data_IF_573480856406
#
_entry.id   IF_573480856406
#
_cell.length_a   1.000
_cell.length_b   1.000
_cell.length_c   1.000
_cell.angle_alpha   90.00
_cell.angle_beta   90.00
_cell.angle_gamma   90.00
#
_symmetry.space_group_name_H-M   'P 1'
#
loop_
_entity.id
_entity.type
_entity.pdbx_description
1 polymer ?
#
# COMPACT_ATOMS: atom_id res chain seq x y z
N UNK A 1 -16.89 2.24 -13.87
CA UNK A 1 -18.15 1.69 -14.62
C UNK A 1 -19.52 2.67 -13.63
N UNK A 2 -19.28 2.52 -12.82
CA UNK A 2 -20.63 3.45 -12.09
C UNK A 2 -21.11 4.68 -13.02
N UNK A 3 -19.71 5.59 -13.13
CA UNK A 3 -19.67 6.87 -13.62
C UNK A 3 -19.90 7.11 -14.75
N UNK A 4 -19.78 5.99 -15.92
CA UNK A 4 -19.68 5.76 -17.19
C UNK A 4 -21.15 5.42 -17.30
N UNK A 5 -22.13 4.29 -16.40
CA UNK A 5 -23.39 4.36 -16.40
C UNK A 5 -24.05 5.49 -15.93
N UNK A 6 -23.81 6.44 -15.27
CA UNK A 6 -24.49 7.96 -14.89
C UNK A 6 -24.84 8.66 -15.98
N UNK A 7 -23.47 8.45 -16.67
CA UNK A 7 -23.02 9.77 -17.83
C UNK A 7 -23.98 9.51 -18.99
N UNK A 8 -24.34 7.45 -19.16
CA UNK A 8 -24.69 7.45 -20.60
C UNK A 8 -26.19 7.11 -20.10
N UNK A 9 -26.68 8.14 -18.47
CA UNK A 9 -28.25 7.90 -18.09
C UNK A 9 -28.89 6.52 -18.05
N UNK A 10 -27.86 5.56 -17.94
CA UNK A 10 -28.35 3.79 -18.06
C UNK A 10 -28.30 3.30 -16.67
N UNK A 11 -27.99 3.93 -15.70
CA UNK A 11 -27.96 4.05 -14.11
C UNK A 11 -29.95 3.35 -13.88
N UNK A 12 -30.47 3.90 -14.24
CA UNK A 12 -31.75 3.60 -13.71
C UNK A 12 -32.05 2.65 -14.78
N UNK A 13 -31.96 2.11 -15.95
CA UNK A 13 -31.86 1.00 -16.41
C UNK A 13 -31.59 -0.38 -16.52
N UNK A 14 -30.36 -0.25 -15.81
CA UNK A 14 -29.50 -1.42 -15.06
C UNK A 14 -30.14 -2.26 -13.86
N UNK A 15 -31.02 -0.90 -12.98
CA UNK A 15 -31.14 -1.50 -11.92
C UNK A 15 -31.91 -2.79 -11.90
N UNK A 16 -31.94 -3.77 -10.91
CA UNK A 16 -33.40 -5.08 -11.43
C UNK A 16 -34.45 -4.27 -11.55
N UNK A 17 -35.23 -5.20 -12.06
CA UNK A 17 -36.31 -5.13 -12.53
C UNK A 17 -37.25 -5.80 -11.59
N UNK A 18 -38.17 -5.98 -10.98
CA UNK A 18 -39.12 -6.18 -10.61
C UNK A 18 -40.42 -6.17 -11.55
N UNK A 19 -41.28 -7.06 -11.59
CA UNK A 19 -42.46 -6.81 -12.40
C UNK A 19 -43.46 -6.26 -11.37
N UNK A 20 -43.82 -4.63 -11.33
CA UNK A 20 -45.01 -3.89 -10.47
C UNK A 20 -46.31 -4.99 -11.31
N UNK A 21 -46.88 -5.39 -10.45
CA UNK A 21 -47.87 -5.62 -10.15
C UNK A 21 -49.49 -5.25 -9.84
N UNK A 22 -49.39 -4.12 -10.32
CA UNK A 22 -50.54 -3.19 -10.28
C UNK A 22 -50.74 -2.59 -11.58
N UNK A 23 -51.99 -2.43 -12.51
CA UNK A 23 -52.40 -1.44 -13.42
C UNK A 23 -53.64 -0.19 -12.50
N UNK A 24 -52.69 0.59 -12.66
CA UNK A 24 -53.32 2.28 -12.76
C UNK A 24 -52.85 2.75 -11.28
N UNK A 25 -51.65 3.60 -11.21
CA UNK A 25 -52.04 4.87 -10.44
C UNK A 25 -50.60 5.28 -10.80
N UNK A 26 -50.38 6.51 -10.97
CA UNK A 26 -49.25 7.62 -12.04
C UNK A 26 -48.28 8.62 -10.99
N UNK A 27 -48.67 8.42 -9.67
CA UNK A 27 -48.13 9.37 -8.57
C UNK A 27 -48.01 9.05 -7.01
N UNK A 28 -46.95 8.10 -7.06
CA UNK A 28 -46.71 7.95 -5.67
C UNK A 28 -45.15 8.02 -5.45
N UNK A 29 -44.34 8.69 -4.74
CA UNK A 29 -42.94 9.07 -4.40
C UNK A 29 -42.99 9.07 -3.04
N UNK A 30 -42.09 7.97 -2.63
CA UNK A 30 -41.82 7.16 -1.29
C UNK A 30 -40.51 7.02 -1.29
N UNK A 31 -39.97 7.56 -0.49
CA UNK A 31 -38.50 8.09 0.39
C UNK A 31 -38.68 6.53 0.96
N UNK A 32 -37.08 6.43 1.18
CA UNK A 32 -37.05 5.27 1.60
C UNK A 32 -36.60 4.98 3.35
N UNK A 33 -37.32 3.90 4.27
CA UNK A 33 -37.49 3.72 5.09
C UNK A 33 -36.22 3.13 5.55
N UNK A 34 -35.74 3.78 6.56
CA UNK A 34 -34.18 3.10 7.49
C UNK A 34 -34.91 1.37 7.88
N UNK A 35 -34.15 0.84 7.38
CA UNK A 35 -34.41 -0.96 7.74
C UNK A 35 -33.50 -1.11 9.25
N UNK A 36 -34.10 -0.62 10.28
CA UNK A 36 -34.09 -1.38 11.45
C UNK A 36 -33.75 -2.93 11.74
N UNK A 37 -32.52 -3.40 11.61
CA UNK A 37 -32.83 -4.48 12.61
C UNK A 37 -33.39 -5.07 13.28
N UNK A 38 -34.45 -5.89 13.71
CA UNK A 38 -34.95 -6.07 14.90
C UNK A 38 -34.19 -7.23 15.48
N UNK A 39 -33.44 -7.06 16.45
CA UNK A 39 -32.58 -8.24 17.27
C UNK A 39 -33.41 -8.82 18.15
N UNK A 40 -34.59 -10.20 17.75
CA UNK A 40 -35.15 -10.54 18.94
C UNK A 40 -34.40 -12.06 18.67
N UNK A 41 -33.33 -12.58 20.08
CA UNK A 41 -34.11 -12.22 21.64
C UNK A 41 -32.77 -12.07 22.13
N UNK A 42 -32.92 -10.66 22.86
CA UNK A 42 -32.13 -10.53 23.88
C UNK A 42 -32.93 -9.88 24.89
N UNK A 43 -33.02 -10.58 26.45
CA UNK A 43 -33.84 -10.40 27.42
C UNK A 43 -33.84 -9.57 28.44
N UNK A 44 -32.62 -8.69 28.03
CA UNK A 44 -31.74 -8.08 28.78
C UNK A 44 -31.94 -6.77 28.49
N UNK A 45 -32.79 -6.37 27.30
CA UNK A 45 -32.93 -4.89 27.11
C UNK A 45 -33.45 -4.36 27.85
N UNK A 46 -33.30 -3.16 28.37
CA UNK A 46 -34.14 -2.70 29.59
C UNK A 46 -35.06 -1.76 29.62
N UNK A 47 -35.45 -1.51 28.07
CA UNK A 47 -36.17 -0.49 27.65
C UNK A 47 -38.18 -0.73 27.43
N UNK A 48 -38.35 -2.19 27.97
CA UNK A 48 -39.63 -3.18 27.69
C UNK A 48 -40.67 -2.48 28.77
N UNK A 49 -40.25 -1.17 29.57
CA UNK A 49 -41.30 -0.90 30.93
C UNK A 49 -41.24 0.42 30.65
N UNK A 50 -42.04 0.66 30.35
CA UNK A 50 -43.07 2.87 30.39
C UNK A 50 -42.88 2.99 29.02
N UNK A 51 -44.85 3.09 29.22
CA UNK A 51 -45.51 3.62 28.14
C UNK A 51 -45.02 5.08 27.57
N UNK A 52 -43.65 5.43 26.54
CA UNK A 52 -43.66 6.71 26.59
C UNK A 52 -44.38 6.29 25.03
N UNK A 53 -44.85 7.34 24.50
CA UNK A 53 -45.60 7.58 22.82
C UNK A 53 -44.31 7.81 22.28
N UNK A 54 -44.46 6.84 21.02
CA UNK A 54 -43.57 7.29 19.90
C UNK A 54 -43.54 8.68 19.45
N UNK A 55 -42.56 9.27 19.29
CA UNK A 55 -42.92 10.18 18.21
C UNK A 55 -43.23 10.19 17.18
N UNK A 56 -44.11 10.91 16.78
CA UNK A 56 -45.13 10.71 15.18
C UNK A 56 -43.62 10.60 14.03
N UNK A 57 -44.22 9.64 13.58
CA UNK A 57 -43.37 9.26 12.31
C UNK A 57 -42.87 8.08 12.34
N UNK A 58 -42.77 7.19 13.74
CA UNK A 58 -42.19 5.73 13.47
C UNK A 58 -43.24 5.04 13.41
N UNK A 59 -43.69 4.03 12.24
CA UNK A 59 -44.63 2.76 11.92
C UNK A 59 -43.42 1.86 12.20
N UNK A 60 -43.66 0.62 13.41
CA UNK A 60 -43.30 -0.34 13.72
C UNK A 60 -43.62 -1.35 12.93
N UNK A 61 -43.24 -2.18 11.99
CA UNK A 61 -43.97 -2.92 11.40
C UNK A 61 -43.22 -4.74 12.13
N UNK A 62 -44.52 -5.31 12.66
CA UNK A 62 -43.77 -6.22 13.19
C UNK A 62 -43.68 -7.43 12.42
N UNK A 63 -42.70 -8.30 12.78
CA UNK A 63 -42.35 -9.36 11.79
C UNK A 63 -43.35 -10.45 11.63
N UNK A 64 -43.53 -10.96 10.50
CA UNK A 64 -44.88 -11.77 10.18
C UNK A 64 -44.50 -13.25 11.03
N UNK A 65 -45.00 -13.62 12.28
CA UNK A 65 -45.40 -14.68 12.95
C UNK A 65 -46.05 -15.56 12.21
N UNK A 66 -45.38 -16.63 12.35
CA UNK A 66 -45.74 -18.11 11.13
C UNK A 66 -47.52 -18.55 11.24
N UNK A 67 -48.31 -18.22 10.31
CA UNK A 67 -49.62 -18.21 10.06
C UNK A 67 -50.44 -17.24 9.73
N UNK A 68 -49.99 -16.01 9.26
CA UNK A 68 -50.31 -14.97 8.92
C UNK A 68 -50.37 -15.14 7.28
N UNK A 69 -51.72 -15.10 6.20
CA UNK A 69 -51.47 -15.40 4.99
C UNK A 69 -50.76 -14.18 4.29
N UNK A 70 -50.03 -14.58 4.05
CA UNK A 70 -48.88 -13.66 2.96
C UNK A 70 -49.71 -12.69 1.61
N UNK A 71 -50.38 -11.27 2.67
CA UNK A 71 -51.22 -10.37 2.30
C UNK A 71 -50.42 -9.02 1.13
N UNK A 72 -49.32 -9.32 1.94
CA UNK A 72 -48.50 -8.44 1.19
C UNK A 72 -47.11 -8.46 0.97
N UNK A 73 -47.04 -9.04 -0.07
CA UNK A 73 -45.34 -8.62 -1.10
C UNK A 73 -45.42 -7.64 -0.93
N UNK A 74 -44.73 -6.36 -0.06
CA UNK A 74 -44.24 -5.42 -0.22
C UNK A 74 -43.58 -5.14 -1.64
N UNK A 75 -44.20 -5.19 -2.72
CA UNK A 75 -43.74 -4.45 -3.88
C UNK A 75 -43.31 -3.10 -3.83
N UNK A 76 -41.64 -3.32 -3.69
CA UNK A 76 -41.41 -1.95 -3.88
C UNK A 76 -41.40 -1.06 -5.04
N UNK A 77 -42.38 -0.25 -5.09
CA UNK A 77 -42.16 0.72 -6.14
C UNK A 77 -41.04 1.24 -6.12
N UNK A 78 -40.37 0.84 -6.89
CA UNK A 78 -39.08 1.48 -7.42
C UNK A 78 -39.67 2.81 -8.23
N UNK A 79 -39.13 3.77 -7.95
CA UNK A 79 -39.62 5.16 -8.85
C UNK A 79 -40.04 5.08 -10.19
N UNK A 80 -40.92 5.93 -10.86
CA UNK A 80 -41.20 5.96 -12.34
C UNK A 80 -40.06 5.96 -13.55
N UNK A 81 -39.38 5.26 -14.17
CA UNK A 81 -38.40 4.96 -14.64
C UNK A 81 -38.28 5.57 -16.23
N UNK A 82 -38.01 6.70 -16.04
CA UNK A 82 -37.78 7.11 -17.91
C UNK A 82 -36.83 6.42 -18.98
N UNK A 83 -36.93 5.98 -20.11
CA UNK A 83 -36.58 5.04 -20.53
C UNK A 83 -36.47 5.99 -21.33
N UNK A 84 -34.36 6.03 -21.43
CA UNK A 84 -33.94 6.57 -22.30
C UNK A 84 -33.49 6.95 -23.56
N UNK A 85 -33.38 7.66 -24.46
CA UNK A 85 -33.61 7.77 -25.86
C UNK A 85 -32.13 7.16 -26.39
N UNK A 86 -32.92 6.54 -27.15
CA UNK A 86 -31.54 5.65 -27.97
C UNK A 86 -30.75 4.34 -26.64
N UNK A 87 -31.48 3.85 -26.13
CA UNK A 87 -30.95 2.53 -25.32
C UNK A 87 -30.04 1.65 -25.69
N UNK A 88 -30.24 1.14 -27.33
CA UNK A 88 -29.38 0.10 -27.85
C UNK A 88 -27.82 0.49 -28.51
N UNK A 89 -28.22 1.87 -28.90
CA UNK A 89 -26.44 2.69 -28.99
C UNK A 89 -26.11 3.13 -28.04
N UNK A 90 -26.36 3.40 -26.76
CA UNK A 90 -25.78 3.70 -25.36
C UNK A 90 -25.09 2.52 -24.73
N UNK A 91 -26.11 1.30 -24.92
CA UNK A 91 -25.55 -0.19 -24.44
C UNK A 91 -24.28 -0.48 -25.55
N UNK A 92 -24.06 -0.45 -26.66
CA UNK A 92 -22.82 -0.56 -27.25
C UNK A 92 -22.05 0.12 -27.27
N UNK A 93 -22.25 1.43 -26.70
CA UNK A 93 -21.46 2.65 -26.18
C UNK A 93 -20.47 1.72 -24.64
N UNK A 94 -21.77 2.00 -24.09
CA UNK A 94 -21.11 1.10 -22.70
C UNK A 94 -20.29 -0.17 -22.56
N UNK A 95 -20.51 -1.34 -24.03
CA UNK A 95 -19.87 -2.54 -23.94
C UNK A 95 -18.42 -1.96 -25.23
N UNK A 96 -18.62 -1.39 -25.72
CA UNK A 96 -16.96 -0.86 -26.36
C UNK A 96 -16.06 -0.02 -25.34
N UNK A 97 -16.73 0.58 -24.70
CA UNK A 97 -15.98 1.64 -23.30
C UNK A 97 -15.57 0.21 -22.43
N UNK A 98 -16.03 -0.54 -21.86
CA UNK A 98 -16.28 -1.89 -21.21
C UNK A 98 -14.86 -2.74 -21.87
N UNK A 99 -15.11 -3.48 -22.78
CA UNK A 99 -14.32 -3.68 -23.42
C UNK A 99 -12.73 -3.01 -23.47
N UNK A 100 -12.62 -1.77 -24.31
CA UNK A 100 -11.78 -1.01 -24.44
C UNK A 100 -10.34 -0.86 -22.97
N UNK A 101 -11.20 -0.66 -21.98
CA UNK A 101 -11.13 -0.75 -20.15
C UNK A 101 -10.25 -1.86 -20.04
N UNK A 102 -11.18 -3.15 -20.77
CA UNK A 102 -10.70 -4.44 -20.29
C UNK A 102 -9.19 -4.73 -21.19
N UNK A 103 -9.12 -4.60 -22.46
CA UNK A 103 -8.00 -4.55 -22.75
C UNK A 103 -7.23 -4.20 -22.49
N UNK A 104 -7.51 -2.75 -21.72
CA UNK A 104 -6.09 -1.68 -21.98
C UNK A 104 -6.08 -2.19 -20.47
N UNK A 105 -6.51 -2.77 -19.40
CA UNK A 105 -6.26 -3.51 -18.21
C UNK A 105 -5.22 -4.67 -18.77
N UNK A 106 -5.50 -5.42 -19.53
CA UNK A 106 -5.22 -6.71 -19.38
C UNK A 106 -4.06 -6.64 -20.30
N UNK A 107 -3.84 -5.18 -21.23
CA UNK A 107 -2.36 -4.40 -21.42
C UNK A 107 -1.37 -4.20 -20.59
N UNK A 108 -2.11 -3.62 -19.82
CA UNK A 108 -1.13 -3.04 -18.52
C UNK A 108 -0.67 -3.41 -17.94
N UNK A 109 -1.18 -5.01 -17.50
CA UNK A 109 -1.25 -6.00 -16.59
C UNK A 109 -0.32 -6.57 -17.16
N UNK A 110 -0.51 -7.12 -18.31
CA UNK A 110 0.86 -8.00 -18.86
C UNK A 110 2.01 -7.26 -19.47
N UNK A 111 2.30 -6.11 -19.83
CA UNK A 111 3.05 -5.46 -20.66
C UNK A 111 3.82 -4.39 -19.75
N UNK A 112 2.98 -4.01 -19.17
CA UNK A 112 3.47 -3.03 -18.21
C UNK A 112 4.78 -2.89 -17.00
N UNK A 113 4.43 -4.50 -16.37
CA UNK A 113 5.77 -4.80 -15.49
C UNK A 113 6.84 -5.22 -16.53
N UNK A 114 6.84 -5.43 -17.37
CA UNK A 114 7.85 -5.99 -18.80
C UNK A 114 8.69 -4.01 -19.11
N UNK A 115 7.47 -3.09 -19.41
CA UNK A 115 7.96 -1.77 -19.88
C UNK A 115 8.82 -1.04 -18.95
N UNK A 116 8.07 -1.05 -17.43
CA UNK A 116 8.59 -0.87 -15.84
C UNK A 116 10.06 -1.42 -15.70
N UNK A 117 9.86 -2.64 -15.43
CA UNK A 117 11.21 -3.50 -15.51
C UNK A 117 12.40 -3.34 -16.16
N UNK A 118 12.35 -3.26 -17.61
CA UNK A 118 13.44 -2.91 -18.36
C UNK A 118 13.73 -1.16 -18.15
N UNK A 119 13.42 -0.48 -17.46
CA UNK A 119 13.47 0.93 -16.94
C UNK A 119 14.63 1.05 -15.63
N UNK A 120 14.08 -0.25 -15.29
CA UNK A 120 14.50 -0.78 -13.65
C UNK A 120 15.99 -1.27 -13.81
N UNK A 121 16.11 -2.03 -14.88
CA UNK A 121 17.17 -2.97 -14.92
C UNK A 121 18.04 -1.65 -15.95
N UNK A 122 17.74 -1.02 -16.53
CA UNK A 122 19.03 0.15 -17.67
C UNK A 122 20.17 0.29 -17.40
N UNK A 123 20.13 0.40 -15.52
CA UNK A 123 21.32 0.49 -15.26
C UNK A 123 22.06 -0.60 -14.64
N UNK A 124 21.76 -1.23 -14.12
CA UNK A 124 22.04 -2.76 -14.32
C UNK A 124 22.89 -3.69 -15.92
N UNK A 125 21.95 -2.98 -17.03
CA UNK A 125 22.54 -3.80 -18.13
C UNK A 125 23.51 -2.70 -18.77
N UNK A 126 23.39 -1.44 -18.59
CA UNK A 126 24.34 -0.39 -19.00
C UNK A 126 25.96 -0.90 -18.26
N UNK A 127 25.74 -1.52 -17.06
CA UNK A 127 26.80 -1.91 -16.81
C UNK A 127 27.06 -3.89 -17.10
N UNK A 128 26.76 -4.44 -17.09
CA UNK A 128 27.41 -5.63 -16.92
C UNK A 128 27.11 -5.94 -18.58
N UNK A 129 26.04 -5.49 -19.22
CA UNK A 129 26.62 -5.63 -20.89
C UNK A 129 25.64 -7.13 -21.20
N UNK A 130 24.01 -6.76 -20.80
CA UNK A 130 23.00 -8.01 -21.81
C UNK A 130 21.58 -7.50 -20.67
N UNK A 131 20.75 -7.35 -21.19
CA UNK A 131 19.44 -7.30 -20.76
C UNK A 131 18.62 -8.53 -20.43
N UNK A 132 18.45 -8.54 -19.27
CA UNK A 132 17.78 -10.26 -18.96
C UNK A 132 15.68 -9.69 -18.81
N UNK A 133 14.91 -9.83 -19.93
CA UNK A 133 13.71 -9.73 -20.14
C UNK A 133 13.19 -10.77 -18.83
N UNK A 134 13.54 -11.92 -18.54
CA UNK A 134 12.50 -12.64 -17.08
C UNK A 134 12.94 -11.55 -16.20
N UNK A 135 14.23 -11.46 -16.04
CA UNK A 135 14.94 -10.52 -14.72
C UNK A 135 13.69 -8.76 -14.99
N UNK A 136 14.27 -7.99 -15.53
CA UNK A 136 13.10 -7.00 -16.41
C UNK A 136 11.76 -7.18 -16.05
N UNK A 137 10.87 -7.85 -16.27
CA UNK A 137 9.72 -8.37 -16.08
C UNK A 137 9.30 -8.76 -14.30
N UNK A 138 10.50 -9.20 -13.56
CA UNK A 138 10.31 -9.57 -11.99
C UNK A 138 10.45 -8.25 -11.52
N UNK A 139 11.25 -7.63 -11.59
CA UNK A 139 11.66 -6.45 -11.40
C UNK A 139 10.18 -4.97 -11.74
N UNK A 140 10.05 -5.38 -12.97
CA UNK A 140 8.98 -4.21 -12.78
C UNK A 140 7.44 -4.82 -12.36
N UNK A 141 7.19 -6.15 -11.97
CA UNK A 141 5.93 -6.58 -11.27
C UNK A 141 6.02 -6.17 -9.90
N UNK A 142 7.09 -6.32 -9.39
CA UNK A 142 7.66 -5.78 -7.88
C UNK A 142 7.41 -4.14 -8.12
N UNK A 143 7.92 -3.17 -8.82
CA UNK A 143 7.73 -1.86 -8.75
C UNK A 143 6.19 -1.60 -8.99
N UNK A 144 5.38 -2.33 -9.41
CA UNK A 144 3.54 -2.05 -9.82
C UNK A 144 3.16 -2.49 -8.99
N UNK A 145 3.43 -3.75 -8.07
CA UNK A 145 2.88 -4.09 -6.91
C UNK A 145 3.15 -3.00 -5.67
N UNK A 146 4.22 -2.27 -5.66
CA UNK A 146 4.29 -1.76 -4.41
C UNK A 146 4.10 -0.46 -4.62
N UNK A 147 3.45 0.04 -5.96
CA UNK A 147 2.88 0.93 -6.37
C UNK A 147 1.33 0.74 -6.19
N UNK A 148 0.80 -0.33 -6.20
CA UNK A 148 -0.66 -0.23 -6.00
C UNK A 148 -0.84 -0.25 -4.45
N UNK A 149 0.25 -0.95 -3.81
CA UNK A 149 -0.10 -1.37 -2.03
C UNK A 149 0.30 -0.18 -1.67
N UNK A 150 0.84 1.31 -1.66
CA UNK A 150 1.40 2.61 -1.78
C UNK A 150 -0.24 3.47 -1.84
N UNK A 151 -0.32 2.83 -2.84
CA UNK A 151 -1.96 3.65 -3.48
C UNK A 151 -3.02 3.51 -2.55
N UNK A 152 -2.85 2.24 -2.16
CA UNK A 152 -4.07 1.47 -1.02
C UNK A 152 -3.62 2.28 0.58
N UNK A 153 -2.66 2.06 0.86
CA UNK A 153 -2.05 2.78 2.22
C UNK A 153 -2.75 4.04 1.87
N UNK A 154 -2.31 4.88 0.96
CA UNK A 154 -2.55 6.25 0.90
C UNK A 154 -4.39 6.47 0.75
N UNK A 155 -4.83 5.39 0.24
CA UNK A 155 -6.59 5.84 0.13
C UNK A 155 -7.12 5.32 2.14
N UNK A 156 -6.81 4.08 2.49
CA UNK A 156 -6.93 3.94 3.89
C UNK A 156 -6.27 5.00 4.94
N UNK A 157 -5.23 5.33 4.75
CA UNK A 157 -4.72 6.94 5.28
C UNK A 157 -5.79 7.65 5.51
N UNK A 158 -6.28 8.42 4.15
CA UNK A 158 -6.92 9.87 4.21
C UNK A 158 -8.38 9.24 4.27
N UNK A 159 -9.01 7.96 4.94
CA UNK A 159 -10.05 7.61 5.17
C UNK A 159 -10.72 9.10 6.01
N UNK A 160 -11.59 9.70 5.86
CA UNK A 160 -12.34 10.39 6.76
C UNK A 160 -12.72 10.00 7.98
N UNK A 161 -12.59 10.76 9.15
CA UNK A 161 -12.46 9.79 10.83
C UNK A 161 -14.47 9.58 10.88
N UNK A 162 -15.25 10.59 10.31
CA UNK A 162 -16.60 10.17 9.99
C UNK A 162 -16.90 9.02 9.75
N UNK A 163 -15.65 8.11 9.03
CA UNK A 163 -16.60 6.50 8.38
C UNK A 163 -15.85 5.30 9.36
N UNK A 164 -15.09 5.87 10.41
CA UNK A 164 -14.64 4.99 11.60
C UNK A 164 -15.59 5.18 12.26
N UNK A 165 -16.37 3.37 13.06
CA UNK A 165 -16.61 3.36 13.91
C UNK A 165 -16.24 3.81 15.08
N UNK A 166 -17.42 4.44 15.93
CA UNK A 166 -17.45 5.51 17.16
C UNK A 166 -16.59 4.43 18.10
N UNK A 167 -16.66 3.47 18.38
CA UNK A 167 -16.28 2.72 19.50
C UNK A 167 -14.55 2.09 19.27
N UNK A 168 -14.11 2.47 17.72
CA UNK A 168 -12.51 2.58 17.30
C UNK A 168 -12.09 3.98 17.50
N UNK A 169 -12.61 4.76 17.48
CA UNK A 169 -12.67 6.27 18.26
C UNK A 169 -12.10 6.33 19.19
N UNK A 170 -12.92 5.63 20.05
CA UNK A 170 -12.70 5.87 21.49
C UNK A 170 -11.62 5.19 22.51
N UNK A 171 -11.53 3.55 21.87
CA UNK A 171 -10.55 3.09 21.76
C UNK A 171 -8.31 3.88 20.84
N UNK A 172 -8.91 5.11 20.57
CA UNK A 172 -7.94 5.83 20.37
C UNK A 172 -7.49 5.48 18.81
N UNK A 173 -7.84 4.41 18.12
CA UNK A 173 -7.71 4.39 16.46
C UNK A 173 -7.71 5.79 16.06
N UNK A 174 -6.47 6.27 15.41
CA UNK A 174 -6.31 7.26 13.80
C UNK A 174 -5.13 7.54 13.64
N UNK A 175 -5.04 8.58 12.71
CA UNK A 175 -3.49 8.53 12.00
C UNK A 175 -3.23 10.17 12.87
N UNK A 176 -2.03 10.23 13.60
CA UNK A 176 -1.66 11.63 14.32
C UNK A 176 -1.16 11.96 13.40
N UNK A 177 -0.83 13.11 13.49
CA UNK A 177 -0.27 14.76 12.63
C UNK A 177 -0.11 14.30 11.32
N UNK A 178 -1.50 13.61 10.67
CA UNK A 178 -1.25 13.26 9.32
C UNK A 178 -2.33 14.78 8.12
N UNK A 179 -1.67 15.56 7.58
CA UNK A 179 -1.68 16.72 6.73
C UNK A 179 -1.62 16.00 5.54
N UNK A 180 -3.01 16.63 4.36
CA UNK A 180 -2.98 16.01 3.37
C UNK A 180 -1.81 16.22 2.47
N UNK A 181 -1.04 17.63 2.59
CA UNK A 181 -0.11 18.27 2.31
C UNK A 181 1.82 17.77 2.77
N UNK A 182 1.25 17.51 3.93
CA UNK A 182 2.50 16.34 4.53
C UNK A 182 2.81 14.77 3.69
N UNK A 183 1.63 14.53 3.61
CA UNK A 183 1.33 12.72 2.88
C UNK A 183 1.73 13.14 1.46
N UNK A 184 1.64 14.13 0.95
CA UNK A 184 2.03 14.41 -0.58
C UNK A 184 3.39 14.71 -0.41
N UNK A 185 3.84 15.74 0.44
CA UNK A 185 5.05 16.00 0.25
C UNK A 185 6.12 14.43 0.98
N UNK A 186 5.84 13.78 2.13
CA UNK A 186 5.97 12.05 2.21
C UNK A 186 6.33 11.31 1.40
N UNK A 187 4.83 11.26 0.49
CA UNK A 187 5.01 10.65 -0.71
C UNK A 187 5.72 10.95 -1.78
N UNK A 188 6.38 12.06 -2.07
CA UNK A 188 7.05 12.47 -3.43
C UNK A 188 8.02 12.35 -3.09
N UNK A 189 8.20 12.66 -1.56
CA UNK A 189 10.26 12.08 -1.58
C UNK A 189 10.59 11.26 -1.46
N UNK A 190 9.75 9.86 -0.92
CA UNK A 190 9.97 8.62 -0.21
C UNK A 190 9.78 7.81 -1.80
N UNK A 191 8.70 8.12 -2.38
CA UNK A 191 8.51 7.31 -3.72
C UNK A 191 9.21 7.92 -5.07
N UNK A 192 9.62 9.11 -4.98
CA UNK A 192 10.64 9.74 -6.27
C UNK A 192 12.11 10.72 -6.31
N UNK A 193 11.80 11.44 -4.76
CA UNK A 193 12.97 12.35 -4.47
C UNK A 193 14.35 11.02 -4.12
N UNK A 194 13.96 10.41 -3.02
CA UNK A 194 15.01 9.32 -2.77
C UNK A 194 15.72 8.64 -3.91
N UNK A 195 14.69 7.71 -4.35
CA UNK A 195 14.52 6.62 -5.67
C UNK A 195 15.36 7.34 -6.76
N UNK A 196 14.98 8.79 -7.21
CA UNK A 196 16.26 9.46 -7.88
C UNK A 196 17.26 9.73 -7.30
N UNK A 197 17.63 9.98 -6.50
CA UNK A 197 18.60 10.40 -5.98
C UNK A 197 19.71 9.08 -5.58
N UNK A 198 19.08 8.37 -5.62
CA UNK A 198 20.01 6.91 -5.38
C UNK A 198 20.05 6.74 -6.82
N UNK A 199 19.21 6.52 -8.10
CA UNK A 199 19.95 5.95 -9.28
C UNK A 199 20.67 7.01 -9.65
N UNK A 200 20.60 8.61 -9.46
CA UNK A 200 21.74 9.33 -10.08
C UNK A 200 22.88 9.36 -9.35
N UNK A 201 23.29 8.90 -8.05
CA UNK A 201 24.50 8.27 -7.48
C UNK A 201 24.64 7.73 -8.24
N UNK A 202 24.33 6.26 -8.12
CA UNK A 202 24.42 4.69 -9.28
C UNK A 202 25.17 5.15 -10.19
N UNK A 203 24.24 6.64 -11.30
CA UNK A 203 24.32 7.07 -12.58
C UNK A 203 25.96 7.31 -12.79
N UNK A 204 26.28 7.90 -11.70
CA UNK A 204 27.77 9.01 -11.93
C UNK A 204 28.73 8.22 -11.59
N UNK A 205 28.67 6.64 -11.57
CA UNK A 205 29.67 5.95 -11.01
C UNK A 205 29.65 4.97 -12.60
N UNK A 206 28.78 5.07 -13.16
CA UNK A 206 28.88 4.17 -14.60
C UNK A 206 29.39 5.20 -15.63
N UNK A 207 30.31 4.45 -16.34
CA UNK A 207 30.97 4.63 -17.74
C UNK A 207 30.39 5.20 -18.66
N UNK A 208 29.66 5.36 -18.64
CA UNK A 208 28.31 5.77 -19.58
C UNK A 208 28.26 6.90 -20.45
N UNK A 209 28.24 7.08 -21.80
CA UNK A 209 28.48 8.11 -22.66
C UNK A 209 27.14 9.31 -22.45
N UNK A 210 25.78 8.44 -22.74
CA UNK A 210 24.76 8.92 -22.08
C UNK A 210 23.97 9.43 -20.92
N UNK A 211 23.76 10.49 -20.75
CA UNK A 211 22.55 10.24 -19.23
C UNK A 211 21.65 9.50 -18.89
N UNK A 212 21.15 8.61 -18.39
CA UNK A 212 20.00 8.18 -17.74
C UNK A 212 18.90 9.07 -17.97
N UNK A 213 17.88 8.64 -18.60
CA UNK A 213 16.40 9.46 -18.65
C UNK A 213 15.83 9.37 -16.88
N UNK A 214 14.85 10.20 -16.47
CA UNK A 214 14.60 10.54 -15.27
C UNK A 214 13.78 9.16 -14.78
N UNK A 215 12.76 8.87 -15.34
CA UNK A 215 11.92 7.26 -15.47
C UNK A 215 13.11 6.52 -14.77
N UNK A 216 13.94 6.15 -15.63
CA UNK A 216 15.58 4.78 -15.36
C UNK A 216 15.72 5.03 -14.06
N UNK A 217 16.66 6.44 -13.68
CA UNK A 217 17.02 6.65 -12.18
C UNK A 217 15.74 6.20 -11.45
N UNK A 218 14.65 6.89 -11.42
CA UNK A 218 13.94 7.00 -10.21
C UNK A 218 13.18 5.46 -10.42
N UNK A 219 13.00 5.08 -11.31
CA UNK A 219 12.52 3.33 -11.22
C UNK A 219 13.91 2.45 -10.51
N UNK A 220 15.19 2.14 -11.33
CA UNK A 220 16.65 1.95 -10.54
C UNK A 220 16.48 1.91 -8.91
N UNK A 221 16.69 3.20 -8.41
CA UNK A 221 16.63 3.47 -7.21
C UNK A 221 15.51 3.23 -6.46
N UNK A 222 14.21 3.16 -7.01
CA UNK A 222 13.06 2.36 -6.11
C UNK A 222 13.14 1.10 -5.82
N UNK A 223 13.49 0.32 -6.71
CA UNK A 223 14.20 -0.86 -6.74
C UNK A 223 15.55 -1.07 -5.64
N UNK A 224 16.39 -0.13 -5.65
CA UNK A 224 17.44 -0.17 -4.99
C UNK A 224 17.33 0.11 -3.14
N UNK A 225 16.46 0.99 -3.36
CA UNK A 225 15.67 1.35 -1.92
C UNK A 225 14.91 0.10 -1.03
N UNK A 226 13.67 -0.41 -2.17
CA UNK A 226 13.14 -1.21 -1.44
C UNK A 226 13.82 -3.17 -0.97
N UNK A 227 14.48 -2.81 -2.30
CA UNK A 227 15.55 -4.05 -1.93
C UNK A 227 16.23 -4.03 -0.46
N UNK A 228 16.90 -3.00 -0.77
CA UNK A 228 18.06 -2.39 0.05
C UNK A 228 17.21 -2.49 1.58
N UNK A 229 15.72 -1.96 2.13
CA UNK A 229 15.07 -1.56 3.00
C UNK A 229 14.94 -2.45 3.45
N UNK A 230 14.15 -4.00 2.64
CA UNK A 230 14.07 -5.36 2.88
C UNK A 230 15.08 -5.89 3.56
N UNK A 231 16.55 -5.98 3.37
CA UNK A 231 17.68 -6.51 3.59
C UNK A 231 17.59 -6.13 4.68
N UNK A 232 17.82 -4.59 4.95
CA UNK A 232 18.01 -4.09 6.00
C UNK A 232 16.88 -3.98 7.51
N UNK A 233 15.97 -4.15 6.92
CA UNK A 233 14.96 -4.74 7.80
C UNK A 233 15.03 -6.50 8.57
N UNK A 234 15.28 -7.15 7.78
CA UNK A 234 14.89 -8.73 8.14
C UNK A 234 16.09 -9.55 8.08
N UNK A 235 17.53 -8.64 8.07
CA UNK A 235 19.04 -9.37 8.04
C UNK A 235 19.64 -8.78 9.84
N UNK A 236 19.26 -7.23 9.63
CA UNK A 236 20.07 -6.54 10.87
C UNK A 236 19.28 -6.43 11.99
N UNK A 237 20.06 -6.99 13.25
CA UNK A 237 18.96 -6.91 14.48
C UNK A 237 19.85 -5.38 14.65
N UNK A 238 18.51 -4.02 14.81
CA UNK A 238 19.18 -3.25 15.44
C UNK A 238 18.81 -2.92 16.88
N UNK A 239 19.67 -1.74 17.12
CA UNK A 239 19.20 -1.07 18.53
C UNK A 239 18.18 0.13 18.48
N UNK A 240 17.74 -0.54 19.56
CA UNK A 240 16.41 0.36 19.64
C UNK A 240 17.27 2.10 19.94
N UNK A 241 16.55 2.92 18.81
CA UNK A 241 16.45 4.13 18.57
C UNK A 241 16.97 4.62 17.03
N UNK A 242 17.50 3.41 16.01
CA UNK A 242 17.67 3.73 14.89
C UNK A 242 16.64 4.04 13.66
N UNK A 243 17.07 4.62 13.17
CA UNK A 243 16.21 4.73 11.46
C UNK A 243 15.28 3.71 11.29
N UNK A 244 15.98 2.48 11.43
CA UNK A 244 15.18 1.02 10.53
C UNK A 244 14.33 0.34 12.39
N UNK A 245 14.47 0.65 13.52
CA UNK A 245 13.79 0.24 13.76
C UNK A 245 12.35 1.41 14.30
N UNK A 246 12.44 2.89 14.06
CA UNK A 246 11.33 3.91 13.49
C UNK A 246 10.94 2.93 12.27
N UNK A 247 11.51 3.04 11.02
CA UNK A 247 11.02 2.28 9.89
C UNK A 247 10.03 1.21 10.09
N UNK A 248 10.64 -0.07 10.59
CA UNK A 248 9.61 -1.07 11.27
C UNK A 248 8.66 -0.88 11.62
N UNK A 249 9.10 -0.31 13.19
CA UNK A 249 7.47 0.63 13.75
C UNK A 249 6.73 0.77 12.84
N UNK A 250 6.78 2.26 11.72
CA UNK A 250 5.90 2.47 10.65
C UNK A 250 5.52 1.35 9.98
N UNK A 251 6.63 0.53 9.53
CA UNK A 251 5.61 -0.35 7.97
C UNK A 251 4.64 -0.72 8.99
N UNK A 252 4.86 -1.34 10.46
CA UNK A 252 3.70 -2.04 11.07
C UNK A 252 2.26 -1.55 11.56
N UNK A 253 2.99 0.37 11.34
CA UNK A 253 1.59 0.53 12.00
C UNK A 253 1.12 1.31 10.39
N UNK A 254 1.67 1.31 9.52
CA UNK A 254 1.13 1.47 8.41
C UNK A 254 0.17 -0.34 7.82
N UNK A 255 0.77 -1.29 7.80
CA UNK A 255 0.09 -2.70 7.80
C UNK A 255 -1.15 -2.77 8.19
N UNK A 256 -0.83 -2.38 9.83
CA UNK A 256 -2.21 -2.81 10.89
C UNK A 256 -3.43 -1.52 10.32
N UNK A 257 -3.09 -0.59 9.90
CA UNK A 257 -4.19 0.33 9.26
C UNK A 257 -4.52 -0.22 7.70
N UNK A 258 -4.15 -1.33 7.19
CA UNK A 258 -4.71 -1.45 5.99
C UNK A 258 -5.37 -3.09 6.30
N UNK A 259 -4.47 -3.91 7.17
CA UNK A 259 -5.18 -5.02 7.68
C UNK A 259 -6.81 -4.06 8.29
N UNK A 260 -6.64 -3.13 9.32
CA UNK A 260 -7.64 -2.62 10.39
C UNK A 260 -9.01 -2.57 8.63
N UNK A 261 -8.79 -1.61 7.78
CA UNK A 261 -9.41 -1.55 7.19
C UNK A 261 -10.21 -2.86 6.05
N UNK A 262 -9.61 -3.74 6.26
CA UNK A 262 -10.13 -5.25 5.39
C UNK A 262 -11.11 -6.14 6.05
N UNK A 263 -10.17 -6.29 7.09
CA UNK A 263 -10.70 -7.36 8.19
C UNK A 263 -11.62 -6.74 9.48
N UNK A 264 -11.40 -5.78 9.35
CA UNK A 264 -11.99 -5.24 10.59
C UNK A 264 -10.93 -4.87 11.79
N UNK A 265 -11.23 -4.58 13.39
CA UNK A 265 -10.58 -4.77 14.39
C UNK A 265 -11.30 -5.37 15.58
N UNK A 266 -10.59 -6.34 16.21
CA UNK A 266 -11.63 -6.59 17.10
C UNK A 266 -11.09 -5.86 18.69
N UNK A 267 -11.95 -4.90 19.15
CA UNK A 267 -11.42 -4.47 20.24
C UNK A 267 -11.60 -4.81 21.68
N UNK A 268 -10.86 -5.66 21.96
CA UNK A 268 -10.20 -6.21 23.35
C UNK A 268 -10.11 -5.58 24.31
N UNK A 269 -10.81 -3.81 24.15
CA UNK A 269 -10.51 -3.30 25.48
C UNK A 269 -9.40 -2.38 25.80
N UNK A 270 -8.28 -2.77 24.72
CA UNK A 270 -6.84 -2.47 25.19
C UNK A 270 -6.76 -1.03 24.16
N UNK A 271 -6.05 -0.01 24.77
CA UNK A 271 -5.85 1.21 23.64
C UNK A 271 -4.99 0.88 22.33
N UNK A 272 -6.08 1.16 21.53
CA UNK A 272 -5.01 0.56 19.78
C UNK A 272 -4.07 2.05 19.23
N UNK A 273 -4.33 3.14 20.15
CA UNK A 273 -3.26 4.08 20.05
C UNK A 273 -1.90 4.06 19.46
N UNK A 274 -1.38 2.72 20.41
CA UNK A 274 0.19 3.02 20.52
C UNK A 274 0.25 1.83 18.72
N UNK A 275 -0.68 1.23 18.17
CA UNK A 275 -0.83 0.36 17.64
C UNK A 275 -0.65 1.44 15.93
N UNK A 276 -1.30 2.79 16.25
CA UNK A 276 -1.77 3.49 15.04
C UNK A 276 -0.83 4.28 14.40
N UNK A 277 -0.59 4.87 12.90
CA UNK A 277 0.52 5.43 12.32
C UNK A 277 0.68 6.97 13.18
N UNK A 278 1.68 7.42 13.88
CA UNK A 278 2.00 8.81 13.95
C UNK A 278 2.97 9.07 12.58
N UNK A 279 1.94 9.43 11.34
CA UNK A 279 3.22 10.53 10.98
C UNK A 279 4.42 11.51 10.50
N UNK A 280 4.23 12.45 12.06
CA UNK A 280 4.96 13.16 12.15
C UNK A 280 5.98 12.32 12.92
N UNK A 281 6.25 11.53 13.52
CA UNK A 281 7.35 10.77 14.04
C UNK A 281 7.85 9.81 12.43
N UNK A 282 7.07 8.87 12.03
CA UNK A 282 7.52 8.49 10.42
C UNK A 282 8.58 10.01 9.84
N UNK A 283 7.96 10.95 9.52
CA UNK A 283 8.44 12.42 8.76
C UNK A 283 10.01 12.68 9.57
N UNK A 284 9.61 12.57 10.57
CA UNK A 284 11.10 13.21 11.54
C UNK A 284 12.31 11.98 11.60
N UNK A 285 11.96 10.98 12.01
CA UNK A 285 12.47 9.50 12.12
C UNK A 285 13.34 8.40 11.11
N UNK A 286 12.70 9.07 10.13
CA UNK A 286 12.76 7.97 8.57
C UNK A 286 12.72 8.99 7.59
N UNK A 287 12.01 9.70 6.92
CA UNK A 287 11.34 10.16 6.05
C UNK A 287 13.17 11.17 5.81
N UNK A 288 13.14 12.21 6.71
CA UNK A 288 14.58 13.10 6.83
C UNK A 288 16.15 12.57 7.23
N UNK A 289 15.88 11.77 7.73
CA UNK A 289 17.35 10.83 8.20
C UNK A 289 17.97 10.25 6.83
N UNK A 290 16.87 9.85 6.24
CA UNK A 290 17.57 9.34 4.88
C UNK A 290 17.76 9.94 4.01
N UNK A 291 16.67 11.12 3.79
CA UNK A 291 17.47 12.38 2.71
C UNK A 291 18.57 13.17 3.25
N UNK A 292 18.99 13.15 4.54
CA UNK A 292 20.11 14.00 4.87
C UNK A 292 21.33 12.88 4.39
N UNK A 293 21.39 11.43 4.80
CA UNK A 293 22.11 10.59 4.56
C UNK A 293 22.60 10.64 2.73
N UNK A 294 21.37 10.39 2.28
CA UNK A 294 21.25 9.92 1.13
C UNK A 294 22.09 11.62 0.34
N UNK A 295 22.02 12.65 0.63
CA UNK A 295 22.22 14.10 0.27
C UNK A 295 24.04 14.39 0.40
N UNK A 296 24.00 13.97 1.93
CA UNK A 296 25.41 14.02 2.22
C UNK A 296 26.06 12.82 1.43
N UNK A 297 25.58 12.03 1.46
CA UNK A 297 26.62 11.07 0.42
C UNK A 297 26.80 11.44 -1.01
N UNK A 298 26.44 12.06 -1.67
CA UNK A 298 26.46 13.00 -2.70
C UNK A 298 26.71 14.56 -2.22
N UNK A 299 27.14 14.57 -1.68
CA UNK A 299 27.88 16.37 -1.19
C UNK A 299 29.08 16.35 -1.35
N UNK A 300 29.61 15.06 -0.24
CA UNK A 300 30.85 15.02 -0.42
C UNK A 300 31.86 15.03 -1.55
N UNK A 301 31.61 13.95 -2.23
CA UNK A 301 32.23 13.46 -2.94
C UNK A 301 32.03 14.53 -4.27
N UNK A 302 31.17 15.30 -4.22
CA UNK A 302 31.19 16.67 -5.52
C UNK A 302 32.08 17.56 -4.70
N UNK A 303 32.24 17.78 -3.58
CA UNK A 303 32.78 18.78 -2.98
C UNK A 303 34.07 18.54 -3.43
N UNK A 304 34.49 17.16 -3.39
CA UNK A 304 36.04 16.34 -3.44
C UNK A 304 36.31 16.91 -4.79
N UNK A 305 35.53 16.38 -5.78
CA UNK A 305 35.66 16.49 -7.27
C UNK A 305 35.57 18.10 -7.80
N UNK A 306 34.79 19.08 -7.20
CA UNK A 306 35.16 20.16 -7.19
C UNK A 306 36.14 20.92 -7.18
N UNK A 307 36.77 21.10 -5.67
CA UNK A 307 37.95 20.99 -5.46
C UNK A 307 39.26 20.65 -6.34
N UNK A 308 39.13 19.20 -6.72
CA UNK A 308 39.92 19.33 -7.22
C UNK A 308 39.74 20.06 -8.32
N UNK A 309 38.80 20.04 -9.40
CA UNK A 309 38.71 20.63 -10.63
C UNK A 309 38.88 22.02 -10.28
N UNK A 310 38.78 22.98 -9.49
CA UNK A 310 39.45 24.32 -9.09
C UNK A 310 41.09 24.30 -8.67
N UNK A 311 41.16 23.45 -8.14
CA UNK A 311 42.98 23.86 -7.18
C UNK A 311 43.68 22.54 -8.41
N UNK A 312 43.52 21.50 -8.38
CA UNK A 312 44.32 20.52 -8.96
C UNK A 312 44.10 20.33 -10.38
N UNK A 313 43.60 20.78 -11.25
CA UNK A 313 43.33 20.12 -12.52
C UNK A 313 44.52 20.22 -13.84
N UNK A 314 45.06 19.83 -14.03
CA UNK A 314 46.44 19.88 -14.82
C UNK A 314 47.24 19.45 -14.18
N UNK A 315 47.45 19.51 -12.47
CA UNK A 315 48.75 18.48 -12.12
C UNK A 315 48.55 17.23 -12.09
N UNK A 316 47.59 16.15 -12.22
CA UNK A 316 47.29 15.12 -11.99
C UNK A 316 46.60 14.62 -13.01
N UNK A 317 46.79 13.91 -14.11
CA UNK A 317 46.06 13.26 -15.25
C UNK A 317 44.96 12.56 -14.71
N UNK A 318 44.62 12.69 -13.80
CA UNK A 318 43.24 12.57 -13.90
C UNK A 318 42.10 13.28 -13.84
N UNK A 319 40.11 13.11 -14.48
CA UNK A 319 40.04 14.18 -14.19
C UNK A 319 38.95 13.82 -13.60
N UNK A 320 37.95 15.10 -12.65
CA UNK A 320 37.18 15.05 -12.44
C UNK A 320 36.53 14.03 -11.71
N UNK A 321 35.82 13.30 -12.96
CA UNK A 321 34.97 12.12 -12.58
C UNK A 321 35.82 11.36 -11.59
N UNK A 322 36.73 10.75 -11.97
CA UNK A 322 37.83 9.73 -11.33
C UNK A 322 38.04 9.71 -10.25
N UNK A 323 38.33 11.63 -9.71
CA UNK A 323 38.08 11.85 -8.32
C UNK A 323 36.74 11.39 -7.95
N UNK A 324 35.73 12.36 -8.39
CA UNK A 324 34.09 11.98 -7.57
C UNK A 324 33.94 10.44 -7.40
N UNK A 325 34.23 9.18 -8.22
CA UNK A 325 33.98 8.55 -8.58
C UNK A 325 35.10 7.74 -6.90
N UNK A 326 36.36 7.72 -6.94
CA UNK A 326 37.09 7.26 -5.64
C UNK A 326 36.94 7.96 -4.69
N UNK A 327 36.42 8.92 -4.13
CA UNK A 327 35.97 9.71 -3.49
C UNK A 327 34.17 9.11 -2.73
N UNK A 328 33.91 8.83 -3.67
CA UNK A 328 32.10 8.33 -3.37
C UNK A 328 32.71 6.54 -3.09
N UNK A 329 33.23 5.97 -3.66
CA UNK A 329 33.69 4.69 -3.50
C UNK A 329 34.62 4.45 -1.69
N UNK A 330 35.55 5.45 -1.57
CA UNK A 330 35.97 5.25 -0.42
C UNK A 330 34.93 5.91 0.57
N UNK A 331 34.29 6.43 0.52
CA UNK A 331 33.07 7.07 1.46
C UNK A 331 32.61 5.68 1.62
N UNK A 332 31.68 4.84 0.51
CA UNK A 332 30.49 3.61 0.78
C UNK A 332 31.39 2.41 1.73
N UNK A 333 33.00 2.57 1.02
CA UNK A 333 33.46 1.41 1.69
C UNK A 333 34.59 2.03 3.26
N UNK A 334 34.15 3.11 3.69
CA UNK A 334 34.37 3.88 4.71
C UNK A 334 33.03 3.34 5.88
N UNK A 335 32.08 3.53 5.38
CA UNK A 335 30.78 3.59 5.43
C UNK A 335 30.61 2.21 6.18
N UNK A 336 30.96 1.04 4.77
CA UNK A 336 31.04 -0.31 5.66
C UNK A 336 31.65 -0.86 6.41
N UNK A 337 32.86 -0.23 6.17
CA UNK A 337 34.16 -0.78 7.26
C UNK A 337 33.32 -0.41 8.80
N UNK A 338 33.01 0.73 8.96
CA UNK A 338 32.43 1.49 10.03
C UNK A 338 31.37 0.67 10.52
N UNK A 339 30.32 0.22 9.75
CA UNK A 339 29.29 -0.51 9.91
C UNK A 339 29.39 -2.10 10.42
N UNK A 340 30.36 -2.65 9.95
CA UNK A 340 31.01 -3.92 10.33
C UNK A 340 31.55 -4.06 11.60
N UNK A 341 32.29 -2.93 11.68
CA UNK A 341 32.58 -2.91 12.91
C UNK A 341 32.19 -2.03 14.32
N UNK A 342 30.80 -1.69 14.07
CA UNK A 342 30.13 -1.79 15.11
C UNK A 342 29.73 -3.00 15.98
N UNK A 343 28.95 -2.43 16.71
CA UNK A 343 28.80 -3.55 18.14
C UNK A 343 27.10 -4.37 17.78
N UNK A 344 26.94 -4.15 17.10
CA UNK A 344 25.64 -3.88 16.02
C UNK A 344 25.93 -5.07 15.42
N UNK A 345 26.58 -4.59 14.19
CA UNK A 345 27.04 -5.87 13.33
C UNK A 345 27.96 -6.97 13.65
N UNK A 346 28.48 -7.12 15.21
CA UNK A 346 29.09 -8.30 15.95
C UNK A 346 27.89 -8.87 16.48
N UNK A 347 27.36 -8.33 16.98
CA UNK A 347 25.78 -8.78 17.48
C UNK A 347 24.49 -9.86 16.53
N UNK A 348 24.82 -8.72 15.25
CA UNK A 348 24.55 -9.54 14.18
C UNK A 348 24.54 -11.28 13.76
N UNK A 349 25.85 -11.21 13.13
CA UNK A 349 26.44 -12.24 13.16
C UNK A 349 26.27 -13.32 14.11
N UNK A 350 26.76 -12.92 15.11
CA UNK A 350 26.46 -14.25 16.42
C UNK A 350 24.81 -13.96 16.80
N UNK A 351 24.04 -13.63 16.24
CA UNK A 351 22.17 -13.70 16.34
C UNK A 351 22.12 -14.75 14.93
N UNK A 352 22.29 -14.41 14.09
CA UNK A 352 22.37 -15.03 12.81
C UNK A 352 23.00 -16.35 12.84
N UNK A 353 24.08 -16.25 13.35
CA UNK A 353 24.90 -17.82 13.32
C UNK A 353 23.89 -18.84 14.05
N UNK A 354 23.34 -17.97 15.52
CA UNK A 354 22.60 -19.13 16.52
C UNK A 354 21.18 -19.03 15.94
N UNK A 355 20.59 -17.83 15.22
CA UNK A 355 18.97 -18.29 14.57
C UNK A 355 19.32 -19.79 13.24
N UNK A 356 20.51 -19.66 12.72
CA UNK A 356 20.96 -20.90 11.25
C UNK A 356 20.50 -22.05 12.37
N UNK A 357 21.84 -21.91 13.86
CA UNK A 357 22.03 -22.86 14.31
C UNK A 357 20.81 -23.40 15.15
N UNK A 358 19.70 -22.99 15.19
CA UNK A 358 18.05 -23.33 15.91
C UNK A 358 17.36 -23.78 15.20
N UNK A 359 17.35 -23.05 13.54
CA UNK A 359 16.69 -23.70 12.68
C UNK A 359 17.23 -25.28 12.41
N UNK A 360 18.31 -25.12 11.83
CA UNK A 360 19.34 -26.81 11.67
C UNK A 360 18.65 -27.65 13.22
N UNK A 361 18.90 -26.95 14.00
CA UNK A 361 18.53 -28.25 15.42
C UNK A 361 16.87 -28.48 14.99
N UNK A 362 15.71 -27.26 14.58
CA UNK A 362 14.28 -28.01 14.96
C UNK A 362 14.40 -28.75 13.75
N UNK A 363 14.61 -28.25 12.64
CA UNK A 363 15.04 -28.99 11.71
C UNK A 363 15.24 -30.76 11.74
N UNK A 364 16.77 -30.48 12.14
CA UNK A 364 17.17 -32.16 12.98
C UNK A 364 16.17 -32.54 14.06
N UNK A 365 15.62 -31.43 14.69
CA UNK A 365 14.49 -32.39 15.68
C UNK A 365 13.31 -33.19 15.37
N UNK A 366 12.66 -32.13 14.26
CA UNK A 366 11.78 -32.69 13.18
C UNK A 366 11.91 -33.95 12.68
N UNK A 367 12.84 -34.21 12.15
CA UNK A 367 13.23 -35.15 11.11
C UNK A 367 14.19 -36.61 12.02
N UNK A 368 13.79 -36.09 14.04
CA UNK A 368 14.28 -36.90 14.57
C UNK A 368 13.00 -37.90 15.42
N UNK A 369 12.02 -36.79 15.41
CA UNK A 369 10.70 -37.37 15.95
C UNK A 369 9.87 -37.40 14.47
N UNK A 370 9.77 -37.30 13.42
CA UNK A 370 9.20 -38.35 12.55
C UNK A 370 9.57 -40.04 12.41
N UNK A 371 8.26 -40.20 12.64
CA UNK A 371 8.04 -41.69 13.06
C UNK A 371 7.31 -42.17 11.35
N UNK A 372 7.65 -42.56 10.55
CA UNK A 372 6.65 -43.06 9.55
C UNK A 372 5.59 -43.83 10.03
N UNK A 373 5.11 -44.59 10.85
CA UNK A 373 4.57 -45.59 11.42
C UNK A 373 3.45 -45.01 11.86
N UNK A 374 3.61 -43.49 12.76
CA UNK A 374 2.28 -42.90 13.30
C UNK A 374 1.20 -42.35 12.31
N UNK A 375 2.08 -41.81 11.53
CA UNK A 375 0.96 -41.21 10.40
C UNK A 375 -0.10 -41.83 9.49
N UNK A 376 0.55 -42.97 9.53
CA UNK A 376 -0.46 -44.34 8.72
C UNK A 376 -1.38 -44.73 9.68
N UNK A 377 -1.73 -44.70 10.94
CA UNK A 377 -2.36 -44.84 11.82
C UNK A 377 -3.66 -43.51 11.56
N UNK A 378 -3.34 -42.26 11.62
CA UNK A 378 -4.37 -41.21 11.19
C UNK A 378 -4.86 -40.67 10.15
N UNK A 379 -4.70 -42.18 9.27
CA UNK A 379 -5.97 -42.24 8.06
C UNK A 379 -6.48 -43.26 8.29
#
# INVERSE_FOLDING_TARGET
MAVVCRWLGLVEFLLPRVPALVPGDRDVILTLPDLVFDPLDDPHHPQQRGGQPAPYGFRRREWPKAGALDTARMEYALLPRTSPSFVLARLVLLCLLWWGCMVAALVAVTLGPLVVGRRATALVDRFLGGGHDPISLAMGVVVLFMWMYAAEVCRVLMLPQQHVHPALRQAGYGVHGLTILGLIKVAAVYLVGLPYLIGAIVSLLLPTSTWPSFFELTCFGFVVLQYGLYWACCLIPWDQGSVLDSLCVAMNQIQFHVIASDEGVVVEGDDVAHKCLDFAAFEANVVWPLARVLVAGLALPLACSVVYQLWFQGVLHLTHVHVFRAAFLTQVVGLLVVGLQSEAAGRWFQGLRDAIRDELYLVGRELRDYDPTKQQRAK
#
